data_IF_827050609905
#
_entry.id   IF_827050609905
#
_cell.length_a   1.000
_cell.length_b   1.000
_cell.length_c   1.000
_cell.angle_alpha   90.00
_cell.angle_beta   90.00
_cell.angle_gamma   90.00
#
_symmetry.space_group_name_H-M   'P 1'
#
loop_
_entity.id
_entity.type
_entity.pdbx_description
1 polymer ?
#
# COMPACT_ATOMS: atom_id res chain seq x y z
N UNK A 1 12.10 -3.41 10.97
CA UNK A 1 10.83 -2.54 10.59
C UNK A 1 11.53 -0.94 10.34
N UNK A 2 10.95 -0.32 9.05
CA UNK A 2 11.73 0.96 9.12
C UNK A 2 10.67 1.91 9.20
N UNK A 3 10.97 2.92 9.89
CA UNK A 3 10.57 3.89 10.17
C UNK A 3 9.67 5.19 8.80
N UNK A 4 8.87 5.03 8.47
CA UNK A 4 8.21 5.79 7.37
C UNK A 4 7.33 7.30 7.49
N UNK A 5 8.08 8.13 6.87
CA UNK A 5 7.39 9.74 6.98
C UNK A 5 5.78 9.29 6.36
N UNK A 6 4.70 9.94 7.47
CA UNK A 6 3.44 10.04 6.95
C UNK A 6 3.58 11.23 5.59
N UNK A 7 3.39 11.39 4.83
CA UNK A 7 3.72 12.37 3.72
C UNK A 7 2.27 12.97 3.29
N UNK A 8 1.98 14.49 3.21
CA UNK A 8 0.51 14.88 2.24
C UNK A 8 0.78 14.67 0.92
N UNK A 9 -0.19 13.87 0.05
CA UNK A 9 -0.15 13.37 -1.36
C UNK A 9 -1.07 14.99 -2.12
N UNK A 10 -1.75 15.11 -1.35
CA UNK A 10 -2.90 16.31 -2.15
C UNK A 10 -3.71 16.83 -0.94
N UNK A 11 -5.01 17.73 -1.42
CA UNK A 11 -5.44 18.47 -0.26
C UNK A 11 -6.36 17.90 0.66
N UNK A 12 -6.57 16.37 0.05
CA UNK A 12 -7.34 15.63 1.04
C UNK A 12 -6.56 14.24 1.33
N UNK A 13 -5.37 14.14 0.75
CA UNK A 13 -5.24 12.49 1.68
C UNK A 13 -3.54 13.05 1.71
N UNK A 14 -3.37 11.99 2.73
CA UNK A 14 -1.71 11.30 2.93
C UNK A 14 -1.49 9.92 3.01
N UNK A 15 -0.44 9.87 3.25
CA UNK A 15 0.31 8.58 2.22
C UNK A 15 1.46 8.66 3.57
N UNK A 16 1.74 6.87 2.56
CA UNK A 16 3.08 6.51 3.58
C UNK A 16 4.41 6.17 2.36
N UNK A 17 5.34 5.66 2.77
CA UNK A 17 6.12 5.49 1.44
C UNK A 17 6.67 4.09 1.37
N UNK A 18 6.02 2.82 0.87
CA UNK A 18 6.45 1.50 0.72
C UNK A 18 8.21 1.61 0.73
N UNK A 19 8.83 0.70 1.15
CA UNK A 19 10.15 0.59 0.61
C UNK A 19 10.59 -0.23 -0.63
N UNK A 20 11.14 0.03 -1.91
CA UNK A 20 10.64 -0.80 -3.26
C UNK A 20 11.73 -2.43 -2.44
N UNK A 21 12.40 -2.14 -1.96
CA UNK A 21 12.94 -3.73 -1.46
C UNK A 21 12.16 -4.53 -0.65
N UNK A 22 10.66 -3.64 -0.03
CA UNK A 22 9.53 -5.06 0.57
C UNK A 22 8.71 -5.12 -0.51
N UNK A 23 8.52 -3.95 -1.63
CA UNK A 23 7.47 -4.51 -2.69
C UNK A 23 7.93 -5.29 -3.73
N UNK A 24 9.55 -5.94 -3.71
CA UNK A 24 10.18 -6.38 -4.63
C UNK A 24 10.04 -8.00 -4.24
N UNK A 25 9.89 -7.94 -2.75
CA UNK A 25 9.92 -9.05 -1.69
C UNK A 25 8.77 -9.87 -2.15
N UNK A 26 7.35 -9.06 -2.50
CA UNK A 26 6.54 -8.74 -2.50
C UNK A 26 5.92 -9.31 -3.95
N UNK A 27 6.82 -9.55 -4.98
CA UNK A 27 7.09 -9.77 -6.39
C UNK A 27 6.23 -8.63 -7.17
N UNK A 28 5.63 -7.43 -6.49
CA UNK A 28 4.85 -5.98 -6.67
C UNK A 28 5.66 -5.09 -7.87
N UNK A 29 7.20 -5.55 -8.12
CA UNK A 29 7.91 -4.86 -8.83
C UNK A 29 8.39 -5.65 -10.15
N UNK A 30 8.48 -4.61 -11.25
CA UNK A 30 9.26 -5.55 -12.54
C UNK A 30 10.89 -5.04 -12.47
N UNK A 31 11.45 -6.15 -13.55
CA UNK A 31 13.03 -5.86 -13.42
C UNK A 31 13.45 -4.34 -13.40
N UNK A 32 12.38 -3.38 -13.74
CA UNK A 32 13.23 -1.87 -14.00
C UNK A 32 12.68 -1.45 -12.26
N UNK A 33 11.77 -1.70 -11.60
CA UNK A 33 12.07 -1.62 -10.34
C UNK A 33 10.13 -0.86 -10.29
N UNK A 34 9.17 -0.43 -11.21
CA UNK A 34 8.42 -0.11 -11.10
C UNK A 34 7.13 -0.84 -11.10
N UNK A 35 5.64 -0.03 -10.60
CA UNK A 35 4.67 -1.44 -10.30
C UNK A 35 4.16 -1.67 -11.51
N UNK A 36 4.09 -3.27 -11.04
CA UNK A 36 3.26 -4.15 -12.07
C UNK A 36 1.68 -4.13 -11.73
N UNK A 37 0.90 -3.69 -12.77
CA UNK A 37 -0.18 -3.69 -12.92
C UNK A 37 -0.96 -3.11 -12.00
N UNK A 38 -2.24 -3.29 -11.41
CA UNK A 38 -3.46 -2.53 -10.24
C UNK A 38 -2.81 -3.11 -8.86
N UNK A 39 -3.05 -2.80 -8.15
CA UNK A 39 -2.75 -2.86 -6.65
C UNK A 39 -3.48 -2.48 -5.95
N UNK A 40 -4.06 -2.87 -4.97
CA UNK A 40 -5.10 -2.48 -4.03
C UNK A 40 -4.98 -2.87 -2.42
N UNK A 41 -5.06 -2.13 -1.49
CA UNK A 41 -4.31 -2.23 0.03
C UNK A 41 -6.06 -2.30 0.87
N UNK A 42 -6.24 -3.09 1.63
CA UNK A 42 -7.22 -2.35 2.73
C UNK A 42 -6.20 -2.11 3.90
N UNK A 43 -7.07 -0.68 4.37
CA UNK A 43 -6.37 -0.29 5.37
C UNK A 43 -7.37 -0.11 6.85
N UNK A 44 -6.85 -1.20 7.69
CA UNK A 44 -7.48 -0.91 8.68
C UNK A 44 -7.15 -0.02 9.96
N UNK A 45 -7.57 0.44 10.81
CA UNK A 45 -7.26 1.35 12.22
C UNK A 45 -7.78 -0.03 13.18
N UNK A 46 -6.54 -0.29 13.78
CA UNK A 46 -7.05 -1.11 14.81
C UNK A 46 -7.08 -0.64 16.40
N UNK A 47 -6.55 0.89 16.52
CA UNK A 47 -6.47 1.15 17.49
C UNK A 47 -5.00 2.20 18.54
N UNK A 48 -4.71 2.86 19.27
CA UNK A 48 -3.73 2.96 19.92
C UNK A 48 -3.10 3.57 19.20
N UNK A 49 -2.83 4.31 17.65
CA UNK A 49 -1.96 4.66 16.62
C UNK A 49 -1.66 3.48 15.51
N UNK A 50 -2.44 2.11 15.89
CA UNK A 50 -2.02 1.33 14.84
C UNK A 50 -2.97 1.17 13.73
N UNK A 51 -2.28 0.47 12.42
CA UNK A 51 -2.84 0.37 11.38
C UNK A 51 -2.63 -0.92 10.70
N UNK A 52 -3.63 -1.66 10.04
CA UNK A 52 -3.05 -3.12 9.23
C UNK A 52 -3.15 -2.28 8.58
N UNK A 53 -2.33 -3.02 7.14
CA UNK A 53 -2.46 -3.05 5.91
C UNK A 53 -2.66 -4.58 5.42
N UNK A 54 -3.28 -4.85 3.71
CA UNK A 54 -3.59 -6.19 3.38
C UNK A 54 -3.70 -5.75 2.18
N UNK A 55 -3.06 -6.19 1.34
CA UNK A 55 -3.27 -6.49 0.06
C UNK A 55 -4.66 -7.35 -0.50
N UNK A 56 -5.21 -6.80 -1.16
CA UNK A 56 -6.00 -7.19 -2.06
C UNK A 56 -5.85 -8.30 -2.85
N UNK A 57 -6.51 -9.18 -2.89
CA UNK A 57 -6.46 -10.44 -4.30
C UNK A 57 -7.75 -10.44 -4.85
N UNK A 58 -7.74 -9.98 -6.13
CA UNK A 58 -9.05 -10.33 -7.22
C UNK A 58 -10.20 -8.94 -6.53
N UNK A 59 -10.07 -7.81 -6.59
CA UNK A 59 -11.17 -6.99 -6.38
C UNK A 59 -12.07 -7.47 -8.10
N UNK A 60 -13.06 -8.37 -6.91
CA UNK A 60 -14.40 -8.56 -7.24
C UNK A 60 -15.60 -7.26 -7.19
N UNK A 61 -15.16 -6.48 -8.28
CA UNK A 61 -15.99 -5.58 -8.02
C UNK A 61 -17.22 -5.54 -7.83
N UNK A 62 -18.07 -6.38 -6.53
CA UNK A 62 -19.53 -6.14 -6.34
C UNK A 62 -19.74 -5.26 -6.59
N UNK A 63 -20.56 -5.12 -7.99
CA UNK A 63 -21.85 -4.03 -7.97
C UNK A 63 -23.14 -4.64 -7.10
N UNK A 64 -23.43 -3.46 -6.27
CA UNK A 64 -24.31 -3.68 -5.38
C UNK A 64 -25.29 -2.11 -5.27
#
# INVERSE_FOLDING_TARGET
MALNKIRQLDRNSYGITLPKDDLRVEGLLDENGELKNEHHVHIRHDGDGEWTLERVEGIDVGVN
#
